data_IF_666477998895
#
_entry.id   IF_666477998895
#
_cell.length_a   1.000
_cell.length_b   1.000
_cell.length_c   1.000
_cell.angle_alpha   90.00
_cell.angle_beta   90.00
_cell.angle_gamma   90.00
#
_symmetry.space_group_name_H-M   'P 1'
#
loop_
_entity.id
_entity.type
_entity.pdbx_description
1 polymer ?
#
# COMPACT_ATOMS: atom_id res chain seq x y z
N UNK A 1 -18.73 -15.18 21.75
CA UNK A 1 -18.98 -15.17 20.39
C UNK A 1 -17.58 -16.12 19.67
N UNK A 2 -17.72 -16.83 18.96
CA UNK A 2 -16.81 -17.70 18.54
C UNK A 2 -15.41 -16.95 17.92
N UNK A 3 -14.38 -16.32 18.16
CA UNK A 3 -13.06 -16.27 17.50
C UNK A 3 -12.72 -15.99 15.81
N UNK A 4 -13.77 -15.07 14.88
CA UNK A 4 -13.50 -15.03 13.73
C UNK A 4 -12.29 -14.34 13.88
N UNK A 5 -10.91 -15.22 13.58
CA UNK A 5 -9.53 -14.57 12.94
C UNK A 5 -10.54 -13.60 12.34
N UNK A 6 -9.66 -12.27 12.43
CA UNK A 6 -9.78 -11.24 11.30
C UNK A 6 -8.53 -11.32 10.55
N UNK A 7 -10.09 -11.90 9.35
CA UNK A 7 -9.03 -12.25 8.05
C UNK A 7 -8.16 -10.16 7.78
N UNK A 8 -7.36 -10.77 8.47
CA UNK A 8 -6.67 -9.65 8.08
C UNK A 8 -5.53 -10.87 7.01
N UNK A 9 -6.01 -10.14 6.03
CA UNK A 9 -4.98 -10.59 4.70
C UNK A 9 -3.88 -10.57 4.70
N UNK A 10 -3.37 -11.73 4.64
CA UNK A 10 -2.18 -11.70 5.46
C UNK A 10 -1.24 -10.79 4.70
N UNK A 11 -0.66 -10.04 5.35
CA UNK A 11 0.25 -8.97 4.82
C UNK A 11 1.42 -9.77 3.79
N UNK A 12 1.38 -11.02 3.74
CA UNK A 12 2.19 -11.77 3.18
C UNK A 12 1.63 -12.28 1.55
N UNK A 13 0.82 -11.88 1.59
CA UNK A 13 0.07 -12.49 0.58
C UNK A 13 0.82 -12.45 -0.98
N UNK A 14 1.04 -13.60 -1.36
CA UNK A 14 2.17 -13.55 -2.56
C UNK A 14 2.47 -12.66 -3.65
N UNK A 15 1.38 -12.79 -4.22
CA UNK A 15 0.87 -11.23 -5.35
C UNK A 15 1.32 -10.24 -4.72
N UNK A 16 0.72 -9.54 -3.44
CA UNK A 16 1.36 -8.52 -3.09
C UNK A 16 2.70 -7.84 -2.81
N UNK A 17 3.07 -9.23 -2.05
CA UNK A 17 4.62 -9.38 -2.30
C UNK A 17 5.63 -9.40 -3.69
N UNK A 18 4.88 -9.80 -4.59
CA UNK A 18 5.18 -9.71 -6.09
C UNK A 18 5.32 -8.18 -7.11
N UNK A 19 3.98 -7.84 -6.41
CA UNK A 19 3.74 -6.27 -7.06
C UNK A 19 4.55 -5.47 -6.66
N UNK A 20 4.80 -5.02 -5.50
CA UNK A 20 5.34 -4.13 -4.74
C UNK A 20 6.71 -4.28 -5.37
N UNK A 21 7.75 -4.93 -5.10
CA UNK A 21 8.78 -4.53 -5.87
C UNK A 21 8.85 -4.60 -6.92
N UNK A 22 7.94 -4.94 -7.80
CA UNK A 22 7.64 -4.93 -9.22
C UNK A 22 7.60 -3.09 -9.71
N UNK A 23 7.09 -2.60 -9.13
CA UNK A 23 6.45 -1.68 -8.76
C UNK A 23 7.78 -0.60 -8.45
N UNK A 24 8.76 -0.76 -7.48
CA UNK A 24 9.76 -0.04 -6.73
C UNK A 24 11.06 -0.53 -8.34
N UNK A 25 11.16 -1.57 -8.89
CA UNK A 25 12.03 -1.72 -10.17
C UNK A 25 11.56 -0.73 -11.32
N UNK A 26 10.15 -0.73 -11.52
CA UNK A 26 10.20 0.41 -12.49
C UNK A 26 10.58 1.25 -12.35
N UNK A 27 10.09 1.88 -10.98
CA UNK A 27 10.63 3.41 -11.04
C UNK A 27 12.37 3.38 -11.03
N UNK A 28 12.56 2.59 -10.47
CA UNK A 28 14.66 2.27 -10.39
C UNK A 28 14.58 2.52 -11.94
N UNK A 29 14.26 1.35 -12.38
CA UNK A 29 14.78 1.48 -13.82
C UNK A 29 14.50 2.45 -14.98
N UNK A 30 13.54 3.24 -14.38
CA UNK A 30 13.17 4.69 -15.00
C UNK A 30 14.69 6.03 -14.30
N UNK A 31 14.34 6.07 -13.42
CA UNK A 31 15.55 6.41 -12.32
C UNK A 31 16.88 6.35 -13.11
N UNK A 32 17.52 5.65 -13.66
CA UNK A 32 18.89 4.62 -13.82
C UNK A 32 18.56 4.39 -15.60
N UNK A 33 17.89 5.19 -16.24
CA UNK A 33 17.58 4.70 -17.58
C UNK A 33 18.00 3.94 -18.19
N UNK A 34 17.68 2.53 -17.36
CA UNK A 34 17.28 0.97 -17.91
C UNK A 34 16.20 1.14 -18.77
N UNK A 35 15.00 1.71 -18.39
CA UNK A 35 13.93 1.71 -19.40
C UNK A 35 13.07 3.36 -19.24
N UNK A 36 12.80 3.64 -20.48
CA UNK A 36 11.84 4.89 -20.80
C UNK A 36 10.82 5.04 -20.60
N UNK A 37 9.92 6.05 -19.76
CA UNK A 37 8.37 5.96 -19.47
C UNK A 37 8.05 7.33 -20.88
N UNK A 38 8.39 6.90 -22.14
CA UNK A 38 8.27 8.01 -22.79
C UNK A 38 6.74 8.44 -23.36
N UNK A 39 5.94 7.93 -23.33
CA UNK A 39 4.44 7.62 -23.36
C UNK A 39 4.02 9.01 -22.46
N UNK A 40 4.85 8.85 -21.04
CA UNK A 40 4.42 10.00 -19.77
C UNK A 40 4.96 11.51 -19.94
N UNK A 41 6.60 10.96 -20.25
CA UNK A 41 7.55 12.29 -20.54
C UNK A 41 6.62 13.05 -21.65
N UNK A 42 6.29 12.73 -23.29
CA UNK A 42 5.00 13.70 -23.86
C UNK A 42 4.30 14.41 -23.19
N UNK A 43 3.89 13.81 -22.03
CA UNK A 43 2.54 14.33 -21.35
C UNK A 43 2.25 15.22 -20.28
N UNK A 44 4.26 15.11 -19.29
CA UNK A 44 4.56 16.01 -17.97
C UNK A 44 5.90 16.53 -18.10
N UNK A 45 6.50 16.32 -18.68
CA UNK A 45 7.42 16.83 -19.26
C UNK A 45 8.75 15.53 -18.54
N UNK A 46 10.19 15.32 -18.93
CA UNK A 46 10.78 14.37 -18.50
C UNK A 46 11.14 14.54 -16.74
N UNK A 47 10.97 16.24 -16.31
CA UNK A 47 11.12 16.18 -15.08
C UNK A 47 10.01 16.06 -14.09
N UNK A 48 8.89 15.86 -14.77
CA UNK A 48 7.63 15.31 -14.03
C UNK A 48 7.73 13.94 -14.25
N UNK A 49 8.12 12.99 -15.54
CA UNK A 49 8.48 11.39 -15.56
C UNK A 49 9.52 11.00 -13.94
N UNK A 50 10.55 11.75 -13.98
CA UNK A 50 11.26 11.24 -12.97
C UNK A 50 10.94 11.90 -11.55
N UNK A 51 9.84 12.62 -11.03
CA UNK A 51 9.18 12.74 -10.03
C UNK A 51 7.80 11.91 -9.89
N UNK A 52 7.14 11.46 -11.15
CA UNK A 52 6.63 9.59 -11.10
C UNK A 52 7.30 8.40 -10.25
N UNK A 53 8.42 8.34 -11.25
CA UNK A 53 9.16 7.25 -11.26
C UNK A 53 9.97 7.40 -9.27
N UNK A 54 10.33 8.23 -9.21
CA UNK A 54 10.82 8.13 -7.28
C UNK A 54 9.35 7.77 -6.67
N UNK A 55 8.23 8.65 -7.35
CA UNK A 55 6.94 8.49 -6.12
C UNK A 55 6.67 7.09 -5.92
N UNK A 56 6.55 6.41 -7.34
CA UNK A 56 6.55 4.71 -7.60
C UNK A 56 7.68 3.97 -7.36
N UNK A 57 8.35 4.21 -6.76
CA UNK A 57 9.98 3.49 -6.24
C UNK A 57 9.53 3.45 -4.75
N UNK A 58 9.61 4.67 -4.65
CA UNK A 58 9.27 4.72 -3.18
C UNK A 58 7.89 3.78 -2.03
N UNK A 59 6.79 4.04 -2.95
CA UNK A 59 5.30 3.64 -2.88
C UNK A 59 5.80 1.99 -2.70
N UNK A 60 6.19 1.57 -4.09
CA UNK A 60 6.50 0.07 -4.24
C UNK A 60 7.13 -0.63 -2.64
N UNK A 61 8.68 0.48 -2.80
CA UNK A 61 9.79 -0.19 -1.48
C UNK A 61 8.90 -0.56 -0.65
N UNK A 62 8.25 1.08 -0.09
CA UNK A 62 7.69 1.14 1.23
C UNK A 62 6.37 -0.30 1.51
N UNK A 63 5.61 -0.46 0.65
CA UNK A 63 4.63 -1.34 0.44
C UNK A 63 4.97 -2.70 0.26
N UNK A 64 6.13 -3.11 -0.27
CA UNK A 64 6.97 -4.46 0.54
C UNK A 64 7.79 -3.93 1.34
N UNK A 65 8.57 -3.45 2.18
CA UNK A 65 8.95 -3.31 3.54
C UNK A 65 7.63 -3.67 4.76
N UNK A 66 6.74 -2.74 4.37
CA UNK A 66 5.58 -2.98 5.27
C UNK A 66 5.11 -4.55 5.33
N UNK A 67 4.82 -4.66 3.94
CA UNK A 67 4.31 -5.98 3.67
C UNK A 67 5.22 -7.40 4.25
N UNK A 68 6.13 -7.17 3.98
CA UNK A 68 7.31 -7.99 4.95
C UNK A 68 7.65 -8.09 5.83
N UNK A 69 7.50 -7.15 6.73
CA UNK A 69 8.20 -7.12 8.05
C UNK A 69 7.12 -6.58 9.31
N UNK A 70 4.98 -7.19 8.81
CA UNK A 70 4.18 -6.79 9.88
C UNK A 70 4.27 -7.29 10.47
N UNK A 71 4.14 -7.19 12.02
CA UNK A 71 4.01 -8.40 13.53
C UNK A 71 2.80 -7.75 13.76
N UNK A 72 2.33 -8.80 14.67
CA UNK A 72 1.23 -8.56 15.65
C UNK A 72 1.25 -7.16 16.64
N UNK A 73 2.18 -6.92 16.66
CA UNK A 73 2.55 -5.79 17.93
C UNK A 73 2.17 -4.48 17.16
N UNK A 74 2.81 -4.26 16.02
CA UNK A 74 2.67 -3.22 14.63
C UNK A 74 1.79 -2.81 13.42
N UNK A 75 0.81 -4.10 13.78
CA UNK A 75 -0.01 -4.75 12.73
C UNK A 75 -0.92 -3.24 12.22
N UNK A 76 -1.17 -2.40 12.75
CA UNK A 76 -2.01 -0.81 13.03
C UNK A 76 -1.06 -0.13 11.72
N UNK A 77 -0.12 0.31 12.32
CA UNK A 77 0.97 1.25 11.36
C UNK A 77 1.25 0.72 10.51
N UNK A 78 1.85 -0.63 10.26
CA UNK A 78 1.71 -1.21 9.11
C UNK A 78 0.60 -1.36 7.77
N UNK A 79 -0.52 -1.52 8.38
CA UNK A 79 -1.48 -1.28 7.62
C UNK A 79 -1.99 -0.28 6.84
N UNK A 80 -1.82 1.24 7.79
CA UNK A 80 -1.91 2.27 7.34
C UNK A 80 -0.99 2.80 6.11
N UNK A 81 0.70 2.16 6.61
CA UNK A 81 1.48 2.78 5.53
C UNK A 81 1.06 2.27 4.44
N UNK A 82 0.97 0.40 4.36
CA UNK A 82 0.31 -0.39 3.16
C UNK A 82 -1.08 0.47 2.12
N UNK A 83 -2.34 1.30 2.96
CA UNK A 83 -2.96 1.65 2.30
C UNK A 83 -2.23 2.94 2.18
N UNK A 84 -1.58 3.32 2.03
CA UNK A 84 -1.29 4.76 1.30
C UNK A 84 -0.27 4.70 0.46
N UNK A 85 0.40 3.35 0.24
CA UNK A 85 1.06 3.33 -0.47
C UNK A 85 0.80 2.50 -1.48
N UNK A 86 -0.43 1.75 -1.73
CA UNK A 86 -1.42 1.27 -2.23
C UNK A 86 -1.87 2.44 -2.91
N UNK A 87 -2.61 3.30 -2.32
CA UNK A 87 -2.91 4.55 -2.92
C UNK A 87 -2.10 5.44 -4.01
N UNK A 88 -1.02 5.44 -3.72
CA UNK A 88 0.16 6.56 -4.61
C UNK A 88 0.76 5.20 -5.45
N UNK A 89 0.20 3.81 -5.83
CA UNK A 89 0.99 3.13 -6.64
C UNK A 89 -0.65 3.60 -7.60
N UNK A 90 -1.77 3.25 -7.13
CA UNK A 90 -2.69 3.47 -7.47
C UNK A 90 -3.02 5.15 -8.64
N UNK A 91 -2.33 5.99 -7.81
CA UNK A 91 -2.21 7.26 -8.57
C UNK A 91 -1.17 7.04 -9.84
N UNK A 92 -0.03 6.59 -9.17
CA UNK A 92 1.01 7.15 -10.06
C UNK A 92 1.08 6.08 -11.21
N UNK A 93 0.14 5.16 -10.98
CA UNK A 93 0.09 3.64 -12.50
C UNK A 93 -0.76 4.47 -12.87
N UNK A 94 -2.05 5.11 -12.87
CA UNK A 94 -2.96 5.82 -13.57
C UNK A 94 -3.25 6.71 -14.31
N UNK A 95 -2.08 7.62 -13.41
CA UNK A 95 -1.47 8.33 -14.66
C UNK A 95 -0.72 8.02 -15.57
N UNK A 96 -0.27 6.96 -15.60
CA UNK A 96 0.98 6.07 -16.46
C UNK A 96 0.27 5.78 -17.89
N UNK A 97 -0.87 5.04 -16.89
CA UNK A 97 -2.28 4.60 -18.08
C UNK A 97 -2.57 5.49 -18.69
N UNK A 98 -2.89 6.74 -18.33
CA UNK A 98 -3.77 7.83 -18.95
C UNK A 98 -2.93 8.31 -20.15
N UNK A 99 -1.59 8.42 -19.88
CA UNK A 99 -0.88 9.13 -20.81
C UNK A 99 -0.81 7.72 -22.14
N UNK A 100 -0.80 6.58 -21.61
CA UNK A 100 -0.97 5.64 -22.56
C UNK A 100 -1.96 5.41 -23.67
N UNK A 101 -3.28 5.91 -23.14
CA UNK A 101 -4.51 6.23 -23.50
C UNK A 101 -4.19 7.41 -25.01
N UNK A 102 -3.76 8.43 -24.02
CA UNK A 102 -3.36 9.24 -25.19
C UNK A 102 -2.54 9.64 -26.28
N UNK A 103 -1.42 8.86 -25.61
CA UNK A 103 0.17 8.69 -26.92
C UNK A 103 -0.28 7.92 -27.80
N UNK A 104 -0.69 6.87 -27.30
CA UNK A 104 -0.96 5.17 -28.12
C UNK A 104 -2.52 4.70 -28.37
N UNK A 105 -2.67 4.39 -29.61
CA UNK A 105 -4.19 3.42 -29.83
C UNK A 105 -4.01 2.29 -29.01
N UNK A 106 -5.72 2.51 -29.00
CA UNK A 106 -6.08 1.32 -27.65
C UNK A 106 -5.21 0.14 -27.96
N UNK A 107 -5.42 -0.80 -29.59
CA UNK A 107 -4.63 -1.90 -29.41
C UNK A 107 -3.37 -2.42 -29.53
N UNK A 108 -2.27 -0.93 -29.79
CA UNK A 108 -0.80 -1.01 -29.18
C UNK A 108 -0.97 -1.01 -27.76
N UNK A 109 0.11 -1.81 -27.25
CA UNK A 109 0.73 -2.32 -25.89
C UNK A 109 -0.10 -2.38 -24.95
N UNK A 110 -1.79 -3.15 -25.25
CA UNK A 110 -2.33 -3.95 -24.62
C UNK A 110 -2.02 -4.86 -23.43
N UNK A 111 -0.47 -5.67 -23.29
CA UNK A 111 -0.25 -6.27 -22.50
C UNK A 111 -0.24 -5.26 -20.99
N UNK A 112 0.66 -3.97 -21.67
CA UNK A 112 0.58 -2.67 -20.59
C UNK A 112 -0.42 -2.71 -20.04
N UNK A 113 -1.52 -1.85 -20.87
CA UNK A 113 -2.35 -1.37 -20.34
C UNK A 113 -3.45 -2.46 -19.39
N UNK A 114 -3.43 -3.22 -19.70
CA UNK A 114 -3.67 -4.66 -19.20
C UNK A 114 -2.97 -4.73 -17.38
N UNK A 115 -1.61 -5.06 -17.66
CA UNK A 115 -0.97 -4.85 -16.84
C UNK A 115 -1.41 -3.93 -15.81
N UNK A 116 -1.43 -2.77 -15.85
CA UNK A 116 -1.22 -1.86 -15.12
C UNK A 116 -2.56 -1.53 -14.49
N UNK A 117 -3.88 -1.56 -15.19
CA UNK A 117 -5.03 -1.69 -14.90
C UNK A 117 -5.50 -2.90 -13.76
N UNK A 118 -4.89 -4.14 -13.84
CA UNK A 118 -4.95 -5.15 -13.36
C UNK A 118 -4.23 -4.44 -11.53
N UNK A 119 -3.11 -3.95 -11.77
CA UNK A 119 -1.91 -3.56 -10.69
C UNK A 119 -2.74 -2.40 -9.93
N UNK A 120 -3.74 -1.40 -10.77
CA UNK A 120 -4.18 -0.16 -10.57
C UNK A 120 -5.50 -0.56 -9.34
N UNK A 121 -6.60 -1.92 -9.95
CA UNK A 121 -7.72 -2.18 -9.39
C UNK A 121 -6.80 -3.13 -8.25
N UNK A 122 -6.09 -3.71 -8.26
CA UNK A 122 -5.90 -4.49 -7.49
C UNK A 122 -5.50 -3.54 -5.73
N UNK A 123 -4.75 -2.40 -6.23
CA UNK A 123 -4.02 -1.89 -5.02
C UNK A 123 -5.05 -0.51 -4.76
N UNK A 124 -6.42 -0.32 -5.42
CA UNK A 124 -7.55 0.69 -4.91
C UNK A 124 -8.71 -1.03 -4.09
N UNK A 125 -8.53 -2.03 -4.53
CA UNK A 125 -9.19 -3.09 -3.79
C UNK A 125 -8.13 -3.35 -1.99
N UNK A 126 -7.33 -3.39 -2.10
CA UNK A 126 -6.29 -3.37 -1.48
C UNK A 126 -6.99 -2.09 -0.63
N UNK A 127 -6.42 -1.15 -0.38
CA UNK A 127 -6.89 0.33 0.22
C UNK A 127 -8.23 0.13 0.52
N UNK A 128 -9.37 -0.17 0.30
CA UNK A 128 -10.60 -0.37 0.25
C UNK A 128 -10.84 -1.38 1.31
N UNK A 129 -10.37 -2.58 1.11
CA UNK A 129 -10.09 -3.64 2.45
C UNK A 129 -8.97 -3.05 3.35
N UNK A 130 -8.33 -2.74 3.50
CA UNK A 130 -7.40 -1.79 4.74
C UNK A 130 -8.50 -0.84 5.46
N UNK A 131 -9.36 -0.18 4.54
CA UNK A 131 -9.84 1.39 5.42
C UNK A 131 -11.22 0.24 6.23
N UNK A 132 -11.53 -0.50 5.72
CA UNK A 132 -12.46 -1.66 6.25
C UNK A 132 -11.96 -2.39 7.71
N UNK A 133 -10.95 -2.82 7.52
CA UNK A 133 -9.99 -3.77 8.14
C UNK A 133 -9.84 -2.94 9.79
N UNK A 134 -9.16 -1.66 9.34
CA UNK A 134 -8.85 -0.98 10.09
C UNK A 134 -9.59 -0.43 11.80
N UNK A 135 -11.01 0.47 11.49
CA UNK A 135 -11.71 0.22 12.69
C UNK A 135 -12.29 -1.65 13.32
N UNK A 136 -12.04 -2.07 12.81
CA UNK A 136 -12.67 -3.84 13.25
C UNK A 136 -10.69 -4.15 14.67
N UNK A 137 -9.84 -3.81 13.65
CA UNK A 137 -8.28 -3.94 14.26
C UNK A 137 -8.50 -2.91 15.26
N UNK A 138 -8.84 -1.57 15.58
CA UNK A 138 -9.01 -0.60 16.31
C UNK A 138 -9.54 -0.83 17.60
N UNK A 139 -10.85 -1.79 17.01
CA UNK A 139 -11.91 -1.94 18.19
C UNK A 139 -11.48 -3.29 19.14
N UNK A 140 -10.30 -4.80 18.50
CA UNK A 140 -9.79 -5.29 18.74
C UNK A 140 -8.77 -5.18 20.09
N UNK A 141 -7.54 -3.93 19.76
CA UNK A 141 -6.73 -3.63 20.67
C UNK A 141 -7.36 -3.06 21.14
N UNK A 142 -8.49 -2.38 21.59
CA UNK A 142 -9.13 -1.33 22.49
C UNK A 142 -9.72 -2.42 23.54
N UNK A 143 -10.03 -3.66 23.12
CA UNK A 143 -10.37 -4.69 23.66
C UNK A 143 -9.34 -5.70 24.75
N UNK A 144 -8.23 -5.86 24.32
CA UNK A 144 -6.95 -6.29 24.66
C UNK A 144 -6.03 -5.26 25.48
N UNK A 145 -6.52 -3.54 25.49
CA UNK A 145 -5.93 -2.26 26.92
C UNK A 145 -6.20 -3.02 28.27
N UNK A 146 -5.49 -3.62 29.56
CA UNK A 146 -6.25 -4.10 30.13
C UNK A 146 -6.83 -3.24 31.24
N UNK A 147 -8.02 -3.18 31.72
CA UNK A 147 -8.34 -1.99 32.44
C UNK A 147 -7.25 -1.36 34.06
N UNK A 148 -7.03 0.22 33.98
CA UNK A 148 -6.23 0.38 34.80
C UNK A 148 -6.55 -0.26 36.20
N UNK A 149 -4.91 -0.95 36.46
CA UNK A 149 -4.95 -1.53 37.99
C UNK A 149 -6.06 -0.51 38.96
N UNK A 150 -6.71 -1.56 39.76
CA UNK A 150 -7.61 -0.64 40.96
C UNK A 150 -6.53 0.03 41.59
N UNK A 151 -6.81 1.29 41.83
CA UNK A 151 -6.20 1.70 43.30
C UNK A 151 -6.51 1.39 44.35
N UNK A 152 -5.42 0.72 44.67
CA UNK A 152 -5.30 0.21 46.13
C UNK A 152 -6.00 1.26 47.31
N UNK A 153 -7.17 1.33 47.58
CA UNK A 153 -7.57 2.14 48.59
C UNK A 153 -6.97 1.68 50.07
N UNK A 154 -5.99 2.31 50.06
CA UNK A 154 -5.08 2.65 51.34
C UNK A 154 -6.37 2.13 52.53
N UNK A 155 -5.95 1.23 53.04
CA UNK A 155 -6.47 0.57 54.24
C UNK A 155 -6.37 1.96 55.31
N UNK A 156 -7.57 2.31 55.70
CA UNK A 156 -7.11 3.39 56.85
C UNK A 156 -7.05 2.43 58.22
N UNK A 157 -5.97 2.75 59.14
CA UNK A 157 -6.24 2.02 60.28
C UNK A 157 -6.97 3.05 61.06
N UNK A 158 -7.94 2.39 61.46
CA UNK A 158 -8.70 2.82 62.70
C UNK A 158 -7.70 2.28 63.72
N UNK A 159 -7.07 3.63 64.64
CA UNK A 159 -7.33 3.92 66.46
C UNK A 159 -7.50 4.54 66.61
#
# INVERSE_FOLDING_TARGET
MPHRALQITSPRHGVALGVYPLCAAIGLWHLTDLATATALIDLVTEHGASVWALALFLAGGFAFITASTAKPTNIRSHLVTEFWACIAIALTLGLYFASLIVGYPLASSLTTKSMVVAIVAGCVWRARQIHRELPRLDAALAQQRPASPVPLAAATPTD
#
